data_IF_768479258967
#
_entry.id   IF_768479258967
#
_cell.length_a   1.000
_cell.length_b   1.000
_cell.length_c   1.000
_cell.angle_alpha   90.00
_cell.angle_beta   90.00
_cell.angle_gamma   90.00
#
_symmetry.space_group_name_H-M   'P 1'
#
loop_
_entity.id
_entity.type
_entity.pdbx_description
1 polymer ?
#
# COMPACT_ATOMS: atom_id res chain seq x y z
N UNK A 1 -3.33 -11.27 8.06
CA UNK A 1 -3.92 -9.67 8.57
C UNK A 1 -4.62 -10.55 9.61
N UNK A 2 -4.15 -11.62 10.26
CA UNK A 2 -4.72 -11.96 11.70
C UNK A 2 -4.55 -11.77 13.30
N UNK A 3 -3.06 -10.89 13.10
CA UNK A 3 -2.47 -10.44 14.13
C UNK A 3 -2.67 -8.92 14.48
N UNK A 4 -3.94 -8.13 14.13
CA UNK A 4 -3.88 -6.87 14.51
C UNK A 4 -5.42 -7.25 15.18
N UNK A 5 -5.69 -6.67 16.64
CA UNK A 5 -7.15 -6.94 17.08
C UNK A 5 -8.18 -6.05 16.06
N UNK A 6 -9.32 -6.50 15.72
CA UNK A 6 -10.55 -5.98 15.21
C UNK A 6 -10.78 -4.47 15.20
N UNK A 7 -10.90 -3.99 16.62
CA UNK A 7 -10.61 -2.66 16.92
C UNK A 7 -9.95 -1.15 15.82
N UNK A 8 -8.30 -1.97 15.94
CA UNK A 8 -7.24 -1.64 15.22
C UNK A 8 -7.90 -1.55 13.94
N UNK A 9 -8.13 -2.59 13.21
CA UNK A 9 -8.19 -3.30 11.59
C UNK A 9 -8.87 -1.84 10.74
N UNK A 10 -9.66 -1.23 11.22
CA UNK A 10 -10.48 -0.19 10.43
C UNK A 10 -9.34 1.10 10.34
N UNK A 11 -8.47 1.49 11.06
CA UNK A 11 -7.69 2.20 10.89
C UNK A 11 -6.55 1.71 10.29
N UNK A 12 -5.99 0.38 10.29
CA UNK A 12 -5.09 -0.09 8.98
C UNK A 12 -5.89 0.45 7.22
N UNK A 13 -6.90 -0.12 7.40
CA UNK A 13 -7.49 0.01 5.61
C UNK A 13 -7.77 1.55 5.42
N UNK A 14 -7.80 2.59 6.51
CA UNK A 14 -8.29 3.53 5.30
C UNK A 14 -6.74 4.40 5.82
N UNK A 15 -5.77 4.11 6.05
CA UNK A 15 -4.42 4.32 6.31
C UNK A 15 -3.39 4.68 4.67
N UNK A 16 -3.08 5.56 4.63
CA UNK A 16 -2.44 5.55 3.24
C UNK A 16 -1.32 4.95 2.92
N UNK A 17 -0.34 4.70 4.00
CA UNK A 17 0.60 4.39 4.17
C UNK A 17 0.12 2.65 3.86
N UNK A 18 -0.74 2.10 4.31
CA UNK A 18 -0.77 0.52 3.50
C UNK A 18 -0.41 0.80 2.50
N UNK A 19 -1.37 1.38 1.56
CA UNK A 19 -1.30 0.81 -0.17
C UNK A 19 0.13 1.40 -0.78
N UNK A 20 0.79 2.67 -0.37
CA UNK A 20 1.71 2.77 -0.53
C UNK A 20 2.95 1.59 -0.31
N UNK A 21 2.53 1.05 1.04
CA UNK A 21 3.30 -0.54 1.19
C UNK A 21 3.04 -1.73 0.35
N UNK A 22 2.44 -1.65 0.23
CA UNK A 22 1.47 -3.04 -0.72
C UNK A 22 2.06 -2.51 -2.07
N UNK A 23 1.90 -1.49 -2.59
CA UNK A 23 2.37 -0.62 -3.99
C UNK A 23 3.98 -1.52 -3.54
N UNK A 24 4.76 -0.22 -2.78
CA UNK A 24 6.24 -0.70 -3.30
C UNK A 24 6.72 -1.97 -2.84
N UNK A 25 6.15 -2.88 -2.20
CA UNK A 25 6.58 -4.33 -2.48
C UNK A 25 6.35 -4.88 -3.63
N UNK A 26 4.91 -5.14 -3.90
CA UNK A 26 4.69 -5.46 -5.00
C UNK A 26 5.56 -4.82 -6.49
N UNK A 27 5.65 -3.57 -6.49
CA UNK A 27 6.62 -3.28 -7.59
C UNK A 27 8.61 -4.00 -7.39
N UNK A 28 8.64 -4.05 -6.13
CA UNK A 28 10.17 -4.79 -5.72
C UNK A 28 10.32 -6.01 -6.05
N UNK A 29 9.37 -6.87 -5.72
CA UNK A 29 9.58 -8.25 -5.90
C UNK A 29 8.56 -9.33 -6.35
N UNK A 30 7.68 -8.15 -7.03
CA UNK A 30 6.44 -8.63 -8.24
C UNK A 30 7.28 -8.99 -9.56
N UNK A 31 6.23 -10.03 -10.06
CA UNK A 31 7.26 -10.22 -11.79
C UNK A 31 8.00 -10.96 -11.77
N UNK A 32 8.20 -12.35 -11.37
CA UNK A 32 8.97 -13.37 -11.33
C UNK A 32 10.58 -12.70 -11.38
N UNK A 33 10.77 -11.78 -10.83
CA UNK A 33 12.30 -11.54 -10.55
C UNK A 33 13.22 -12.39 -10.01
N UNK A 34 14.10 -12.78 -10.58
CA UNK A 34 14.73 -14.28 -10.32
C UNK A 34 14.89 -14.55 -9.03
N UNK A 35 15.76 -15.05 -8.63
CA UNK A 35 16.24 -15.98 -7.40
C UNK A 35 16.89 -14.83 -6.54
N UNK A 36 16.92 -14.62 -5.49
CA UNK A 36 17.57 -13.28 -4.43
C UNK A 36 18.84 -13.69 -4.64
N UNK A 37 19.82 -13.00 -4.57
CA UNK A 37 21.04 -13.37 -4.20
C UNK A 37 21.50 -13.65 -2.78
N UNK A 38 21.46 -14.70 -2.32
CA UNK A 38 21.72 -15.03 -0.72
C UNK A 38 23.16 -15.10 -0.30
N UNK A 39 23.46 -14.26 0.59
CA UNK A 39 24.79 -14.50 1.33
C UNK A 39 25.18 -15.06 2.37
N UNK A 40 24.13 -15.84 3.01
CA UNK A 40 24.25 -17.33 4.13
C UNK A 40 23.68 -18.29 4.00
N UNK A 41 23.90 -19.25 4.18
CA UNK A 41 23.61 -20.69 3.87
C UNK A 41 23.06 -21.29 5.34
N UNK A 42 21.66 -21.54 5.70
CA UNK A 42 20.74 -21.47 4.93
C UNK A 42 20.40 -20.24 4.47
N UNK A 43 19.73 -20.29 3.49
CA UNK A 43 18.68 -19.42 2.86
C UNK A 43 17.30 -19.24 3.57
N UNK A 44 16.80 -18.28 3.90
CA UNK A 44 15.07 -18.22 4.62
C UNK A 44 14.29 -17.95 3.42
N UNK A 45 14.84 -17.28 1.91
CA UNK A 45 13.59 -16.86 0.95
C UNK A 45 14.58 -16.93 -0.44
N UNK A 46 14.46 -18.05 -1.16
CA UNK A 46 14.90 -18.17 -2.18
C UNK A 46 14.11 -17.28 -3.62
N UNK A 47 12.75 -17.34 -3.49
CA UNK A 47 12.55 -16.20 -4.66
C UNK A 47 11.43 -14.70 -4.20
N UNK A 48 11.23 -13.60 -4.91
CA UNK A 48 10.13 -12.72 -4.35
C UNK A 48 8.83 -13.36 -3.79
N UNK A 49 8.39 -14.20 -4.67
CA UNK A 49 6.77 -14.55 -4.90
C UNK A 49 6.94 -15.30 -3.13
N UNK A 50 8.14 -16.37 -2.45
CA UNK A 50 8.32 -16.59 -1.12
C UNK A 50 7.67 -15.33 -0.14
N UNK A 51 8.17 -14.06 0.35
CA UNK A 51 8.43 -13.05 0.66
C UNK A 51 7.02 -12.44 0.07
N UNK A 52 6.43 -12.42 -0.90
CA UNK A 52 4.96 -12.08 -1.12
C UNK A 52 3.99 -12.71 -0.21
N UNK A 53 3.75 -14.53 -0.53
CA UNK A 53 3.28 -15.10 0.42
C UNK A 53 3.22 -14.92 1.88
N UNK A 54 4.55 -14.49 2.46
CA UNK A 54 4.73 -14.55 3.83
C UNK A 54 4.15 -13.22 4.35
N UNK A 55 4.22 -12.09 3.77
CA UNK A 55 3.56 -10.86 4.02
C UNK A 55 2.04 -10.80 3.93
N UNK A 56 1.26 -11.61 3.54
CA UNK A 56 0.37 -11.87 3.24
C UNK A 56 -0.27 -11.39 2.46
N UNK A 57 0.39 -10.40 1.40
CA UNK A 57 0.20 -9.56 -0.14
C UNK A 57 0.06 -10.92 -1.10
N UNK A 58 -1.43 -11.64 -0.56
CA UNK A 58 -1.62 -12.37 -1.63
C UNK A 58 -2.08 -12.13 -2.55
N UNK A 59 -1.22 -12.53 -3.89
CA UNK A 59 -2.35 -12.30 -5.48
C UNK A 59 -3.58 -12.71 -6.22
N UNK A 60 -3.69 -13.34 -4.83
CA UNK A 60 -4.63 -14.45 -5.01
C UNK A 60 -6.16 -14.54 -5.00
N UNK A 61 -6.64 -12.85 -4.93
CA UNK A 61 -8.24 -13.00 -5.06
C UNK A 61 -8.65 -12.92 -6.48
N UNK A 62 -7.65 -12.93 -7.50
CA UNK A 62 -8.62 -12.20 -9.01
C UNK A 62 -7.54 -12.92 -10.18
N UNK A 63 -6.51 -13.89 -10.33
CA UNK A 63 -6.00 -14.28 -11.07
C UNK A 63 -5.33 -13.87 -12.21
N UNK A 64 -5.48 -12.19 -11.90
CA UNK A 64 -5.02 -11.21 -13.07
C UNK A 64 -3.91 -10.82 -12.15
N UNK A 65 -2.68 -10.80 -12.68
CA UNK A 65 -1.43 -10.02 -12.66
C UNK A 65 -1.70 -8.44 -12.89
N UNK A 66 -1.51 -7.56 -11.88
CA UNK A 66 -1.46 -6.15 -12.17
C UNK A 66 -2.68 -5.56 -12.05
N UNK A 67 -3.75 -6.62 -11.07
CA UNK A 67 -4.99 -5.19 -11.24
C UNK A 67 -4.67 -5.19 -9.56
N UNK A 68 -3.83 -5.44 -8.64
CA UNK A 68 -4.11 -4.93 -7.20
C UNK A 68 -3.18 -3.73 -7.34
N UNK A 69 -1.90 -3.76 -8.16
CA UNK A 69 -0.56 -2.91 -8.26
C UNK A 69 -1.93 -1.59 -8.93
N UNK A 70 -2.55 -1.42 -10.02
CA UNK A 70 -3.85 -0.43 -10.37
C UNK A 70 -4.56 -0.21 -9.30
N UNK A 71 -5.11 -0.59 -8.32
CA UNK A 71 -6.29 -0.70 -7.30
C UNK A 71 -5.40 0.15 -6.53
N UNK A 72 -4.00 -0.26 -6.23
CA UNK A 72 -3.45 0.45 -4.99
C UNK A 72 -3.39 2.19 -5.49
N UNK A 73 -2.91 2.25 -6.65
CA UNK A 73 -2.07 3.31 -7.84
C UNK A 73 -3.54 4.57 -7.77
N UNK A 74 -4.95 3.91 -7.93
CA UNK A 74 -6.21 4.25 -8.07
C UNK A 74 -6.44 5.05 -6.32
N UNK A 75 -6.26 4.92 -5.24
CA UNK A 75 -6.81 4.59 -4.21
C UNK A 75 -5.82 5.98 -3.74
N UNK A 76 -4.41 6.05 -3.87
CA UNK A 76 -3.47 6.85 -3.85
C UNK A 76 -3.52 7.87 -4.34
N UNK A 77 -4.24 7.78 -5.44
CA UNK A 77 -4.66 9.28 -6.44
C UNK A 77 -5.74 9.89 -5.84
N UNK A 78 -7.22 8.73 -5.54
CA UNK A 78 -7.86 9.31 -4.56
C UNK A 78 -7.40 10.42 -3.60
N UNK A 79 -6.32 9.71 -2.79
CA UNK A 79 -6.11 10.13 -1.33
C UNK A 79 -5.56 11.66 -1.67
N UNK A 80 -4.78 11.77 -2.67
CA UNK A 80 -3.87 12.95 -3.28
C UNK A 80 -5.39 13.90 -3.73
N UNK A 81 -6.02 13.38 -4.33
CA UNK A 81 -6.93 14.35 -4.57
C UNK A 81 -7.79 14.95 -3.67
N UNK A 82 -8.22 13.88 -2.07
CA UNK A 82 -9.01 14.41 -1.45
C UNK A 82 -8.07 15.20 -0.43
N UNK A 83 -6.74 15.32 -0.33
CA UNK A 83 -6.42 16.19 0.06
C UNK A 83 -5.68 17.40 -0.18
N UNK A 84 -6.00 17.32 -1.36
CA UNK A 84 -5.69 18.81 -2.06
C UNK A 84 -7.04 19.63 -2.06
N UNK A 85 -8.42 18.86 -1.78
CA UNK A 85 -9.90 19.88 -1.59
C UNK A 85 -9.39 20.38 -0.29
N UNK A 86 -9.02 18.87 0.71
CA UNK A 86 -9.33 19.64 2.31
C UNK A 86 -8.07 20.87 2.53
N UNK A 87 -7.00 20.91 1.69
CA UNK A 87 -6.10 22.24 1.99
C UNK A 87 -6.87 23.13 1.29
N UNK A 88 -7.50 22.80 0.32
CA UNK A 88 -8.12 24.14 -0.55
C UNK A 88 -9.20 24.70 0.71
N UNK A 89 -10.10 23.96 1.34
CA UNK A 89 -11.42 23.97 2.18
C UNK A 89 -10.53 24.87 3.22
N UNK A 90 -9.21 24.29 4.32
CA UNK A 90 -9.10 25.05 5.18
C UNK A 90 -8.37 26.66 4.74
N UNK A 91 -7.50 26.54 3.81
CA UNK A 91 -6.84 27.52 3.43
C UNK A 91 -8.54 29.07 3.04
N UNK A 92 -9.06 28.67 2.33
CA UNK A 92 -10.55 29.10 1.98
C UNK A 92 -11.30 30.00 3.43
N UNK A 93 -11.41 28.47 4.40
CA UNK A 93 -11.99 29.14 5.95
C UNK A 93 -10.82 29.89 6.21
N UNK A 94 -9.30 29.85 6.25
CA UNK A 94 -8.60 30.40 7.28
C UNK A 94 -8.82 32.11 6.04
N UNK A 95 -8.66 32.04 5.03
CA UNK A 95 -9.29 33.52 4.54
C UNK A 95 -10.10 34.15 4.72
N UNK A 96 -11.02 33.54 4.52
CA UNK A 96 -12.72 33.83 5.20
C UNK A 96 -12.29 34.20 6.57
N UNK A 97 -12.29 33.73 7.59
CA UNK A 97 -11.89 33.92 8.71
C UNK A 97 -11.24 35.34 8.94
N UNK A 98 -10.02 35.79 8.38
CA UNK A 98 -8.90 36.66 8.40
C UNK A 98 -9.92 38.08 7.65
N UNK A 99 -11.00 37.69 6.95
CA UNK A 99 -11.78 39.32 6.97
C UNK A 99 -12.77 39.47 7.80
N UNK A 100 -13.23 39.00 8.21
CA UNK A 100 -14.17 39.17 10.24
C UNK A 100 -13.53 39.81 11.03
#
# INVERSE_FOLDING_TARGET
FSAIPVYLRWFTYVSYVRYCWEGAILSLYGDQRGALECKKIPCMFNDGEEILKFLDITEDALGIKNFRLWFCIIILMLFFVLLRLLTYIVLRIAISNRRK
#
